data_IF_061961418817
#
_entry.id   IF_061961418817
#
_cell.length_a   1.000
_cell.length_b   1.000
_cell.length_c   1.000
_cell.angle_alpha   90.00
_cell.angle_beta   90.00
_cell.angle_gamma   90.00
#
_symmetry.space_group_name_H-M   'P 1'
#
loop_
_entity.id
_entity.type
_entity.pdbx_description
1 polymer ?
#
# COMPACT_ATOMS: atom_id res chain seq x y z
N UNK A 1 -85.43 0.52 -5.48
CA UNK A 1 -84.04 0.29 -4.71
C UNK A 1 -83.19 -0.61 -5.37
N UNK A 2 -81.75 0.54 -6.02
CA UNK A 2 -81.17 -0.52 -6.90
C UNK A 2 -79.71 -0.88 -6.08
N UNK A 3 -79.86 -1.94 -6.36
CA UNK A 3 -78.56 -2.50 -5.40
C UNK A 3 -77.27 -2.62 -5.98
N UNK A 4 -76.22 -1.52 -5.62
CA UNK A 4 -75.24 -1.43 -5.83
C UNK A 4 -74.45 -2.80 -6.84
N UNK A 5 -74.03 -3.02 -7.74
CA UNK A 5 -73.46 -3.71 -8.47
C UNK A 5 -72.02 -4.27 -7.43
N UNK A 6 -72.22 -5.83 -7.51
CA UNK A 6 -70.65 -6.48 -7.11
C UNK A 6 -69.04 -6.16 -7.39
N UNK A 7 -68.71 -5.04 -8.75
CA UNK A 7 -68.23 -4.49 -9.51
C UNK A 7 -67.66 -3.19 -8.64
N UNK A 8 -68.80 -2.66 -7.94
CA UNK A 8 -68.78 -1.12 -7.43
C UNK A 8 -68.20 -1.22 -6.19
N UNK A 9 -68.17 -2.40 -5.52
CA UNK A 9 -67.58 -2.53 -4.39
C UNK A 9 -66.20 -3.07 -4.37
N UNK A 10 -65.97 -3.83 -5.13
CA UNK A 10 -64.72 -4.19 -5.43
C UNK A 10 -63.62 -3.19 -6.06
N UNK A 11 -64.00 -2.21 -6.55
CA UNK A 11 -63.25 -1.18 -7.35
C UNK A 11 -63.27 0.24 -6.11
N UNK A 12 -64.10 0.16 -5.27
CA UNK A 12 -63.91 1.15 -4.21
C UNK A 12 -62.84 0.35 -3.03
N UNK A 13 -63.19 -0.94 -2.36
CA UNK A 13 -62.31 -1.29 -1.62
C UNK A 13 -60.82 -1.31 -2.74
N UNK A 14 -60.62 -1.92 -3.93
CA UNK A 14 -58.96 -1.56 -4.71
C UNK A 14 -58.64 -0.05 -4.32
N UNK A 15 -59.36 1.22 -4.92
CA UNK A 15 -58.83 2.36 -4.54
C UNK A 15 -58.45 2.93 -3.26
N UNK A 16 -59.36 2.39 -2.56
CA UNK A 16 -59.51 2.63 -1.08
C UNK A 16 -57.75 1.99 -0.47
N UNK A 17 -57.35 0.33 -0.54
CA UNK A 17 -55.99 -0.04 -0.55
C UNK A 17 -54.97 0.61 -1.19
N UNK A 18 -54.88 1.38 -2.14
CA UNK A 18 -54.35 1.53 -2.89
C UNK A 18 -53.68 2.70 -2.90
N UNK A 19 -54.87 4.06 -2.20
CA UNK A 19 -54.26 4.94 -1.14
C UNK A 19 -54.07 5.11 0.17
N UNK A 20 -54.40 4.08 0.54
CA UNK A 20 -54.05 3.84 2.26
C UNK A 20 -52.14 3.31 1.90
N UNK A 21 -52.16 2.33 0.57
CA UNK A 21 -50.53 2.02 0.24
C UNK A 21 -49.59 3.03 0.40
N UNK A 22 -50.10 3.99 -1.08
CA UNK A 22 -49.12 4.96 -1.41
C UNK A 22 -48.65 6.06 -0.47
N UNK A 23 -49.42 6.06 0.95
CA UNK A 23 -49.01 7.26 1.94
C UNK A 23 -47.32 6.60 3.01
N UNK A 24 -47.39 5.04 2.98
CA UNK A 24 -46.75 4.37 3.89
C UNK A 24 -45.70 3.98 2.74
N UNK A 25 -45.95 3.60 1.42
CA UNK A 25 -44.72 3.60 0.40
C UNK A 25 -44.03 4.84 -0.10
N UNK A 26 -44.76 5.92 -0.38
CA UNK A 26 -44.06 7.33 -0.34
C UNK A 26 -43.42 8.18 0.92
N UNK A 27 -43.62 7.59 1.96
CA UNK A 27 -43.08 7.77 2.94
C UNK A 27 -41.50 7.39 3.32
N UNK A 28 -41.81 5.60 2.94
CA UNK A 28 -40.29 4.71 2.68
C UNK A 28 -39.40 5.32 2.17
N UNK A 29 -40.34 5.75 0.56
CA UNK A 29 -39.34 5.92 -0.87
C UNK A 29 -38.84 7.37 -0.53
N UNK A 30 -39.13 8.15 0.17
CA UNK A 30 -38.47 9.59 0.21
C UNK A 30 -37.60 9.45 1.52
N UNK A 31 -38.01 8.34 2.63
CA UNK A 31 -36.86 7.87 3.58
C UNK A 31 -35.73 7.29 3.24
N UNK A 32 -35.92 6.59 2.12
CA UNK A 32 -34.74 6.03 1.44
C UNK A 32 -34.23 6.65 -0.01
N UNK A 33 -35.19 8.05 -0.14
CA UNK A 33 -34.48 9.22 -1.01
C UNK A 33 -34.02 9.68 -0.22
N UNK A 34 -33.91 10.18 0.76
CA UNK A 34 -33.38 11.19 1.75
C UNK A 34 -31.88 10.07 2.65
N UNK A 35 -31.94 9.09 2.70
CA UNK A 35 -30.82 8.34 3.19
C UNK A 35 -30.16 7.99 1.85
N UNK A 36 -30.21 7.70 0.55
CA UNK A 36 -29.92 7.68 -0.51
C UNK A 36 -29.01 9.41 -0.95
N UNK A 37 -29.92 10.14 -1.11
CA UNK A 37 -29.43 11.49 -0.68
C UNK A 37 -28.70 12.04 -0.25
N UNK A 38 -29.00 11.33 1.38
CA UNK A 38 -27.99 12.05 2.17
C UNK A 38 -26.52 11.04 2.16
N UNK A 39 -26.59 10.13 1.39
CA UNK A 39 -25.80 9.12 1.18
C UNK A 39 -24.81 9.50 -0.38
N UNK A 40 -25.44 10.48 -1.27
CA UNK A 40 -24.25 11.50 -1.81
C UNK A 40 -23.52 12.52 -1.48
N UNK A 41 -23.45 12.53 0.03
CA UNK A 41 -22.65 13.23 0.48
C UNK A 41 -21.57 12.32 1.45
N UNK A 42 -22.58 11.19 1.49
CA UNK A 42 -21.83 9.73 2.38
C UNK A 42 -20.21 9.27 1.55
N UNK A 43 -20.25 9.27 0.51
CA UNK A 43 -19.34 8.74 -0.59
C UNK A 43 -18.15 9.28 -0.34
N UNK A 44 -17.75 10.59 -0.65
CA UNK A 44 -17.08 11.54 -0.44
C UNK A 44 -16.70 11.58 0.89
N UNK A 45 -17.05 11.58 1.81
CA UNK A 45 -16.62 11.40 3.43
C UNK A 45 -16.05 10.34 3.87
N UNK A 46 -16.74 9.32 3.58
CA UNK A 46 -15.90 8.06 4.02
C UNK A 46 -14.70 8.08 3.05
N UNK A 47 -14.33 8.37 1.91
CA UNK A 47 -13.44 8.10 0.88
C UNK A 47 -11.73 8.93 1.98
N UNK A 48 -12.07 10.08 2.78
CA UNK A 48 -11.46 10.44 3.34
C UNK A 48 -11.05 11.32 4.98
N UNK A 49 -11.61 9.47 5.00
CA UNK A 49 -12.30 9.25 6.51
C UNK A 49 -11.10 8.72 7.48
N UNK A 50 -10.45 8.97 8.49
CA UNK A 50 -9.47 8.69 8.81
C UNK A 50 -9.87 7.49 9.99
N UNK A 51 -8.75 6.73 10.51
CA UNK A 51 -9.39 5.54 11.71
C UNK A 51 -9.83 6.80 12.93
N UNK A 52 -10.74 6.73 13.72
CA UNK A 52 -11.52 7.21 15.03
C UNK A 52 -12.54 8.02 14.11
N UNK A 53 -12.57 8.33 13.02
CA UNK A 53 -13.42 9.31 12.23
C UNK A 53 -15.04 8.84 12.17
N UNK A 54 -15.85 8.79 12.05
CA UNK A 54 -17.66 8.03 12.17
C UNK A 54 -17.99 7.24 10.66
N UNK A 55 -17.11 7.48 9.86
CA UNK A 55 -17.44 6.84 8.30
C UNK A 55 -16.29 6.15 8.01
N UNK A 56 -15.46 6.18 9.31
CA UNK A 56 -14.28 4.59 8.59
C UNK A 56 -14.79 3.41 8.41
N UNK A 57 -15.86 3.44 9.51
CA UNK A 57 -16.17 1.79 9.28
C UNK A 57 -16.97 1.23 8.13
N UNK A 58 -17.02 2.64 7.57
CA UNK A 58 -17.95 2.57 6.41
C UNK A 58 -16.86 2.34 4.93
N UNK A 59 -15.89 3.09 5.20
CA UNK A 59 -14.75 2.78 4.30
C UNK A 59 -14.45 1.57 4.60
N UNK A 60 -13.88 0.81 5.35
CA UNK A 60 -13.32 -0.49 5.42
C UNK A 60 -14.72 -1.69 4.79
N UNK A 61 -15.67 -1.21 5.14
CA UNK A 61 -16.86 -2.23 4.50
C UNK A 61 -16.64 -1.92 2.98
N UNK A 62 -16.30 -0.54 2.57
CA UNK A 62 -16.10 -0.97 0.70
C UNK A 62 -14.91 -1.39 0.22
N UNK A 63 -14.39 -1.93 0.92
CA UNK A 63 -12.53 -1.98 0.70
C UNK A 63 -12.83 -3.78 0.91
N UNK A 64 -13.36 -4.16 2.07
CA UNK A 64 -13.79 -5.70 2.38
C UNK A 64 -15.08 -6.29 1.39
N UNK A 65 -16.11 -5.33 0.83
CA UNK A 65 -16.64 -5.38 -0.63
C UNK A 65 -15.79 -5.92 -2.03
N UNK A 66 -14.85 -5.07 -2.24
CA UNK A 66 -14.17 -5.07 -3.64
C UNK A 66 -13.21 -6.15 -3.03
N UNK A 67 -12.75 -6.93 -1.92
CA UNK A 67 -12.18 -8.00 -1.99
C UNK A 67 -12.75 -9.36 -2.32
N UNK A 68 -14.05 -8.88 -1.88
CA UNK A 68 -14.82 -10.11 -1.86
C UNK A 68 -15.35 -10.65 -3.35
N UNK A 69 -15.95 -9.37 -3.94
CA UNK A 69 -15.83 -9.61 -5.40
C UNK A 69 -14.82 -9.79 -6.55
N UNK A 70 -13.96 -9.20 -5.93
CA UNK A 70 -12.63 -9.83 -6.97
C UNK A 70 -12.24 -11.27 -6.97
N UNK A 71 -12.19 -12.19 -7.79
CA UNK A 71 -12.73 -13.53 -8.07
C UNK A 71 -11.34 -14.11 -8.05
N UNK A 72 -9.93 -13.37 -8.12
CA UNK A 72 -8.72 -13.65 -8.38
C UNK A 72 -7.77 -13.44 -7.34
N UNK A 73 -6.64 -14.28 -6.78
CA UNK A 73 -6.03 -13.79 -6.18
C UNK A 73 -4.89 -12.87 -6.16
N UNK A 74 -4.46 -12.88 -7.28
CA UNK A 74 -3.34 -11.96 -7.94
C UNK A 74 -4.35 -10.48 -7.58
N UNK A 75 -5.57 -10.05 -8.21
CA UNK A 75 -6.62 -9.06 -8.09
C UNK A 75 -6.67 -8.30 -6.85
N UNK A 76 -6.76 -9.14 -5.84
CA UNK A 76 -7.21 -9.49 -4.71
C UNK A 76 -5.72 -8.59 -4.06
N UNK A 77 -4.73 -9.46 -3.79
CA UNK A 77 -3.31 -8.68 -4.20
C UNK A 77 -2.94 -7.30 -4.22
N UNK A 78 -3.42 -6.85 -5.71
CA UNK A 78 -3.50 -5.75 -6.35
C UNK A 78 -4.48 -4.81 -5.46
N UNK A 79 -5.37 -4.77 -5.01
CA UNK A 79 -5.92 -4.24 -4.29
C UNK A 79 -5.48 -4.00 -2.65
N UNK A 80 -4.82 -4.99 -2.03
CA UNK A 80 -3.79 -4.76 -0.82
C UNK A 80 -2.91 -3.87 -1.17
N UNK A 81 -2.50 -3.74 -2.31
CA UNK A 81 -1.02 -2.78 -2.70
C UNK A 81 -1.80 -1.27 -2.81
N UNK A 82 -3.23 -1.54 -3.14
CA UNK A 82 -3.80 -0.27 -3.05
C UNK A 82 -4.09 0.59 -1.92
N UNK A 83 -4.45 -0.74 -0.83
CA UNK A 83 -4.98 -0.19 0.62
C UNK A 83 -3.97 -0.01 1.37
N UNK A 84 -2.60 -0.58 1.34
CA UNK A 84 -1.67 -0.06 2.00
C UNK A 84 -0.97 1.11 2.14
N UNK A 85 -0.88 1.19 0.39
CA UNK A 85 -0.96 3.02 -0.28
C UNK A 85 -1.71 3.50 1.24
N UNK A 86 -2.87 3.33 1.29
CA UNK A 86 -4.23 4.17 1.58
C UNK A 86 -3.73 4.50 3.52
N UNK A 87 -3.49 3.06 4.37
CA UNK A 87 -3.03 3.08 5.23
C UNK A 87 -1.86 4.16 5.55
N UNK A 88 -0.91 4.11 4.48
CA UNK A 88 0.39 5.17 4.52
C UNK A 88 0.05 6.69 4.72
N UNK A 89 -0.74 6.75 3.94
CA UNK A 89 -1.45 8.23 3.74
C UNK A 89 -2.06 8.55 4.65
N UNK A 90 -3.20 7.75 5.11
CA UNK A 90 -4.21 7.80 6.57
C UNK A 90 -2.73 7.75 8.30
N UNK A 91 -1.96 7.34 8.07
CA UNK A 91 -0.79 7.81 9.66
C UNK A 91 -0.21 8.97 8.80
N UNK A 92 0.23 9.30 7.73
CA UNK A 92 0.99 10.50 7.48
C UNK A 92 0.15 11.34 7.87
N UNK A 93 -1.30 11.44 7.12
CA UNK A 93 -2.58 12.53 7.99
C UNK A 93 -3.15 12.31 9.60
N UNK A 94 -3.13 11.31 10.19
CA UNK A 94 -2.67 11.22 11.57
C UNK A 94 -1.26 12.17 12.21
N UNK A 95 -0.40 12.06 11.62
CA UNK A 95 0.91 12.60 12.04
C UNK A 95 0.64 13.96 11.86
N UNK A 96 0.49 14.40 11.13
CA UNK A 96 0.13 15.71 10.92
C UNK A 96 -1.19 16.73 11.58
N UNK A 97 -2.04 15.85 12.46
CA UNK A 97 -3.19 16.30 13.31
C UNK A 97 -2.80 16.71 14.55
N UNK A 98 -2.87 17.50 14.77
CA UNK A 98 -2.78 18.10 16.60
C UNK A 98 -3.93 17.40 17.62
N UNK A 99 -2.74 16.60 18.81
CA UNK A 99 -3.88 16.31 19.65
C UNK A 99 -3.69 14.80 20.01
N UNK A 100 -4.03 13.76 20.44
CA UNK A 100 -2.85 12.61 20.69
C UNK A 100 -3.87 11.39 19.60
N UNK A 101 -3.04 11.14 18.39
CA UNK A 101 -3.25 10.21 17.73
C UNK A 101 -2.83 8.50 17.51
N UNK A 102 -2.08 8.54 18.65
CA UNK A 102 -1.02 7.15 18.84
C UNK A 102 -2.41 6.33 18.40
N UNK A 103 -3.23 6.10 19.09
CA UNK A 103 -3.88 4.50 18.77
C UNK A 103 -4.24 4.49 17.54
N UNK A 104 -4.89 5.31 16.65
CA UNK A 104 -5.45 6.11 15.45
C UNK A 104 -4.21 5.16 15.13
N UNK A 105 -2.64 6.14 14.58
CA UNK A 105 -1.74 5.52 14.01
C UNK A 105 -1.30 4.29 14.21
N UNK A 106 -1.41 3.44 15.15
CA UNK A 106 -1.25 2.20 15.44
C UNK A 106 -2.23 1.60 14.82
N UNK A 107 -3.35 1.57 14.96
CA UNK A 107 -4.47 0.88 14.14
C UNK A 107 -4.30 0.91 12.35
N UNK A 108 -3.80 2.17 12.01
CA UNK A 108 -3.57 2.16 10.90
C UNK A 108 -2.13 1.03 10.39
N UNK A 109 -1.16 1.50 11.19
CA UNK A 109 0.17 0.53 11.16
C UNK A 109 -0.06 -0.70 11.22
N UNK A 110 -1.19 -1.65 12.34
CA UNK A 110 -1.57 -2.65 11.92
C UNK A 110 -2.36 -3.03 10.75
N UNK A 111 -3.35 -2.29 10.48
CA UNK A 111 -3.56 -2.52 9.11
C UNK A 111 -2.77 -2.81 7.29
N UNK A 112 -2.17 -1.76 7.54
CA UNK A 112 -0.85 -1.30 6.89
C UNK A 112 -0.22 -2.92 6.43
N UNK A 113 0.51 -3.14 8.03
CA UNK A 113 1.08 -4.46 8.09
C UNK A 113 0.74 -6.24 7.34
N UNK A 114 -0.79 -5.72 8.21
CA UNK A 114 -1.83 -6.84 7.63
C UNK A 114 -1.46 -7.02 5.94
N UNK A 115 -1.75 -5.76 5.35
CA UNK A 115 -2.30 -5.80 3.90
C UNK A 115 -0.73 -6.44 3.36
N UNK A 116 0.64 -5.36 3.95
CA UNK A 116 1.95 -6.03 3.16
C UNK A 116 1.59 -7.10 3.33
N UNK A 117 1.62 -7.73 4.20
CA UNK A 117 1.90 -10.05 4.57
C UNK A 117 1.22 -10.69 3.27
N UNK A 118 -0.13 -10.21 3.18
CA UNK A 118 -0.79 -10.31 2.14
C UNK A 118 -0.18 -10.28 0.33
N UNK A 119 -0.02 -9.20 0.42
CA UNK A 119 0.84 -8.79 -1.01
C UNK A 119 2.09 -9.91 -0.56
N UNK A 120 3.22 -10.02 -0.07
CA UNK A 120 4.14 -10.72 0.53
C UNK A 120 3.84 -12.33 0.05
N UNK A 121 2.44 -12.69 0.63
CA UNK A 121 2.18 -14.17 0.65
C UNK A 121 2.20 -14.43 -1.06
N UNK A 122 1.23 -13.43 -1.56
CA UNK A 122 1.25 -13.62 -3.09
C UNK A 122 2.08 -13.18 -3.88
N UNK A 123 3.66 -12.81 -3.80
CA UNK A 123 4.46 -12.47 -4.40
C UNK A 123 5.54 -13.69 -4.54
N UNK A 124 5.21 -14.44 -5.56
CA UNK A 124 5.69 -15.80 -5.98
C UNK A 124 6.71 -15.36 -7.55
N UNK A 125 7.31 -16.45 -7.80
CA UNK A 125 7.86 -16.48 -8.87
C UNK A 125 7.14 -16.27 -10.23
N UNK A 126 5.93 -16.46 -10.02
CA UNK A 126 5.05 -16.42 -11.68
C UNK A 126 3.83 -15.41 -10.97
N UNK A 127 4.32 -14.09 -10.05
CA UNK A 127 3.80 -13.35 -10.28
C UNK A 127 4.12 -11.87 -10.55
N UNK A 128 5.04 -12.27 -11.66
CA UNK A 128 5.72 -10.73 -12.15
C UNK A 128 4.98 -9.16 -12.29
N UNK A 129 3.15 -10.00 -12.88
CA UNK A 129 2.37 -8.67 -13.27
C UNK A 129 2.26 -7.72 -11.42
N UNK A 130 2.73 -8.76 -10.43
CA UNK A 130 1.70 -8.14 -8.84
C UNK A 130 3.39 -7.44 -8.65
N UNK A 131 4.21 -8.53 -8.72
CA UNK A 131 5.65 -7.56 -8.48
C UNK A 131 6.08 -6.11 -9.00
N UNK A 132 5.51 -5.97 -10.21
CA UNK A 132 5.70 -4.56 -10.91
C UNK A 132 4.73 -3.78 -10.48
N UNK A 133 3.60 -3.80 -10.07
CA UNK A 133 2.65 -3.03 -9.18
C UNK A 133 3.33 -2.79 -8.22
N UNK A 134 3.74 -3.91 -6.90
CA UNK A 134 4.91 -3.27 -6.31
C UNK A 134 5.72 -2.73 -5.74
N UNK A 135 6.51 -2.69 -6.83
CA UNK A 135 7.95 -2.07 -7.09
C UNK A 135 7.55 -0.51 -7.47
N UNK A 136 6.24 -0.60 -8.23
CA UNK A 136 5.95 1.21 -8.80
C UNK A 136 4.95 1.73 -7.39
N UNK A 137 4.52 0.46 -6.42
CA UNK A 137 3.87 1.31 -5.14
C UNK A 137 4.75 1.62 -4.47
N UNK A 138 5.68 0.89 -4.18
CA UNK A 138 6.70 0.87 -2.58
C UNK A 138 7.51 2.32 -3.01
N UNK A 139 8.35 2.86 -4.66
CA UNK A 139 8.65 4.21 -4.84
C UNK A 139 7.84 5.29 -3.93
N UNK A 140 6.41 4.94 -4.62
CA UNK A 140 5.38 6.31 -4.03
C UNK A 140 5.22 5.98 -1.90
N UNK A 141 5.13 4.76 -1.90
CA UNK A 141 5.18 4.85 -0.42
C UNK A 141 6.56 5.64 0.32
N UNK A 142 7.70 5.07 -0.50
CA UNK A 142 8.85 5.60 0.04
C UNK A 142 8.82 6.92 0.53
N UNK A 143 8.49 7.74 -1.02
CA UNK A 143 8.30 9.06 -1.19
C UNK A 143 7.56 9.75 0.20
N UNK A 144 6.49 9.17 -0.02
CA UNK A 144 5.01 9.31 0.82
C UNK A 144 5.99 9.48 2.39
N UNK A 145 6.48 8.29 2.67
CA UNK A 145 7.08 8.53 4.29
C UNK A 145 8.81 9.85 4.33
N UNK A 146 9.00 9.64 3.09
CA UNK A 146 9.97 10.82 3.35
C UNK A 146 9.60 12.18 3.66
N UNK A 147 8.47 12.22 2.51
CA UNK A 147 7.89 13.32 2.79
C UNK A 147 7.02 14.15 3.82
N UNK A 148 6.87 12.98 4.98
CA UNK A 148 6.37 13.29 6.35
C UNK A 148 7.08 13.44 7.49
N UNK A 149 7.80 14.04 7.90
CA UNK A 149 8.74 14.10 9.36
C UNK A 149 7.80 13.68 10.76
N UNK A 150 6.64 14.55 10.78
CA UNK A 150 6.05 13.90 11.82
C UNK A 150 5.78 12.50 11.80
N UNK A 151 5.72 11.71 10.56
CA UNK A 151 5.38 10.31 10.81
C UNK A 151 6.58 9.54 11.17
N UNK A 152 7.85 10.15 10.87
CA UNK A 152 9.37 9.46 11.66
C UNK A 152 9.39 9.93 12.69
N UNK A 153 8.80 10.63 13.23
CA UNK A 153 9.20 11.30 15.02
C UNK A 153 8.26 9.91 15.83
N UNK A 154 7.32 9.72 15.76
CA UNK A 154 5.99 9.34 16.11
C UNK A 154 5.39 7.81 16.61
N UNK A 155 7.31 7.07 16.01
CA UNK A 155 6.91 5.95 16.38
C UNK A 155 6.92 4.78 15.87
N UNK A 156 6.46 4.92 14.47
CA UNK A 156 5.93 3.76 14.03
C UNK A 156 6.74 4.09 12.31
N UNK A 157 7.71 5.77 12.17
CA UNK A 157 8.53 5.33 10.89
C UNK A 157 9.31 4.28 10.84
N UNK A 158 10.30 3.88 11.54
CA UNK A 158 11.17 2.73 11.74
C UNK A 158 10.53 1.68 10.81
N UNK A 159 9.05 0.95 11.59
CA UNK A 159 8.69 0.08 11.08
C UNK A 159 8.01 -0.01 10.06
N UNK A 160 7.30 1.04 9.40
CA UNK A 160 6.88 1.26 8.22
C UNK A 160 7.66 1.07 6.90
N UNK A 161 9.22 1.94 7.17
CA UNK A 161 10.46 1.40 6.10
C UNK A 161 11.39 -0.04 6.45
N UNK A 162 10.70 -0.68 7.22
CA UNK A 162 11.29 -2.12 7.21
C UNK A 162 10.09 -2.85 6.44
N UNK A 163 8.83 -2.54 6.81
CA UNK A 163 8.26 -2.88 6.20
C UNK A 163 7.66 -2.66 4.67
N UNK A 164 8.29 -1.74 4.10
CA UNK A 164 8.46 -1.48 2.86
C UNK A 164 9.43 -1.90 2.01
N UNK A 165 10.54 -2.07 2.58
CA UNK A 165 11.92 -2.67 2.00
C UNK A 165 11.57 -4.07 2.14
N UNK A 166 11.38 -4.65 3.13
CA UNK A 166 10.82 -6.20 2.97
C UNK A 166 10.29 -6.16 1.90
N UNK A 167 9.03 -5.83 1.45
CA UNK A 167 7.92 -6.09 0.46
C UNK A 167 8.82 -5.75 -1.02
N UNK A 168 9.63 -4.84 -1.10
CA UNK A 168 10.29 -4.41 -2.14
C UNK A 168 11.33 -5.85 -2.83
N UNK A 169 11.35 -5.83 -1.04
CA UNK A 169 12.89 -7.12 -1.60
C UNK A 169 12.38 -8.46 -2.14
N UNK A 170 11.14 -8.72 -1.99
CA UNK A 170 10.18 -9.57 -2.37
C UNK A 170 9.80 -9.57 -3.76
N UNK A 171 9.62 -8.55 -4.36
CA UNK A 171 9.29 -8.41 -5.66
C UNK A 171 10.94 -8.59 -6.64
N UNK A 172 11.53 -7.97 -5.64
CA UNK A 172 13.05 -7.91 -6.70
C UNK A 172 12.91 -9.48 -6.74
N UNK A 173 13.32 -10.16 -5.75
CA UNK A 173 13.45 -11.82 -5.33
C UNK A 173 12.38 -12.20 -7.06
N UNK A 174 11.44 -11.67 -7.26
CA UNK A 174 10.37 -12.20 -8.22
C UNK A 174 11.05 -12.26 -9.40
N UNK A 175 11.78 -10.82 -9.68
CA UNK A 175 12.37 -10.65 -11.02
C UNK A 175 13.42 -11.49 -10.94
N UNK A 176 14.35 -11.67 -9.76
CA UNK A 176 15.82 -12.19 -9.70
C UNK A 176 15.33 -13.64 -10.27
N UNK A 177 14.45 -14.46 -9.75
CA UNK A 177 14.00 -15.88 -10.07
C UNK A 177 13.40 -16.12 -11.16
N UNK A 178 12.64 -15.04 -11.94
CA UNK A 178 12.30 -15.30 -13.36
C UNK A 178 13.34 -14.98 -14.43
N UNK A 179 14.32 -14.02 -14.09
CA UNK A 179 14.97 -13.45 -15.08
C UNK A 179 16.43 -14.77 -15.17
N UNK A 180 16.53 -15.14 -13.97
CA UNK A 180 17.47 -16.74 -13.74
C UNK A 180 16.60 -17.81 -14.77
N UNK A 181 15.46 -18.20 -14.19
CA UNK A 181 14.46 -18.78 -15.02
C UNK A 181 14.31 -18.91 -16.62
N UNK A 182 14.17 -17.58 -17.31
CA UNK A 182 13.57 -17.56 -18.25
C UNK A 182 14.47 -16.63 -19.00
N UNK A 183 15.44 -15.52 -18.53
CA UNK A 183 15.71 -14.68 -19.31
C UNK A 183 14.83 -13.51 -19.82
N UNK A 184 14.17 -13.37 -19.35
CA UNK A 184 12.78 -12.30 -19.35
C UNK A 184 13.84 -11.01 -19.46
N UNK A 185 13.00 -10.03 -20.43
CA UNK A 185 13.81 -9.14 -20.96
C UNK A 185 12.97 -7.70 -19.81
N UNK A 186 11.63 -7.82 -19.43
CA UNK A 186 11.12 -7.05 -18.49
C UNK A 186 12.12 -7.39 -17.43
N UNK A 187 11.55 -8.26 -16.94
CA UNK A 187 12.58 -8.66 -15.66
C UNK A 187 13.89 -8.31 -15.43
N UNK A 188 14.55 -8.34 -16.61
CA UNK A 188 16.15 -7.78 -16.20
C UNK A 188 15.82 -5.85 -15.98
N UNK A 189 14.98 -5.16 -16.72
CA UNK A 189 14.62 -4.34 -16.77
C UNK A 189 14.19 -3.40 -15.95
N UNK A 190 13.65 -3.91 -15.00
CA UNK A 190 12.85 -4.11 -13.57
C UNK A 190 13.95 -4.22 -12.07
N UNK A 191 15.29 -5.20 -12.73
CA UNK A 191 16.20 -5.39 -12.03
C UNK A 191 17.20 -4.48 -12.21
N UNK A 192 17.06 -3.65 -13.66
CA UNK A 192 18.02 -3.08 -13.77
C UNK A 192 17.84 -1.08 -13.15
N UNK A 193 16.15 -1.06 -12.76
CA UNK A 193 15.96 -0.02 -12.64
C UNK A 193 15.96 0.34 -11.16
N UNK A 194 15.77 -1.06 -10.11
CA UNK A 194 15.73 -1.02 -9.10
C UNK A 194 17.33 -1.17 -8.57
N UNK A 195 17.77 -1.56 -9.28
CA UNK A 195 19.55 -1.32 -9.06
C UNK A 195 20.23 -0.24 -9.32
N UNK A 196 19.47 0.82 -10.03
CA UNK A 196 20.11 1.85 -10.17
C UNK A 196 19.41 3.23 -8.99
N UNK A 197 18.56 2.73 -8.59
CA UNK A 197 18.43 3.35 -6.98
C UNK A 197 18.47 3.16 -5.73
N UNK A 198 18.99 1.52 -5.70
CA UNK A 198 19.30 1.47 -4.49
C UNK A 198 20.96 1.41 -4.86
N UNK A 199 22.00 1.51 -5.84
CA UNK A 199 22.75 2.15 -5.97
C UNK A 199 23.38 3.70 -5.43
N UNK A 200 22.23 4.50 -6.68
CA UNK A 200 22.38 6.23 -6.09
C UNK A 200 22.20 6.41 -4.67
N UNK A 201 20.96 5.39 -3.83
CA UNK A 201 20.71 5.92 -2.80
C UNK A 201 22.11 5.79 -1.97
N UNK A 202 22.47 4.57 -2.10
CA UNK A 202 23.94 3.94 -1.03
C UNK A 202 25.06 5.13 -1.35
N UNK A 203 25.59 5.55 -2.68
CA UNK A 203 25.97 6.07 -3.55
C UNK A 203 26.28 7.25 -2.83
N UNK A 204 25.26 8.06 -2.59
CA UNK A 204 24.72 9.30 -1.83
C UNK A 204 24.58 9.07 -0.50
N UNK A 205 24.47 8.15 0.18
CA UNK A 205 24.64 8.11 1.85
C UNK A 205 26.71 7.52 1.86
N UNK A 206 27.11 7.45 1.10
CA UNK A 206 28.68 7.22 1.39
C UNK A 206 29.36 8.23 0.97
N UNK A 207 28.56 9.17 0.00
CA UNK A 207 29.09 10.70 0.54
C UNK A 207 28.83 11.24 1.03
N UNK A 208 28.26 11.21 2.30
CA UNK A 208 28.06 11.89 3.10
C UNK A 208 29.24 11.52 4.73
N UNK A 209 29.88 10.33 4.48
CA UNK A 209 31.18 9.78 5.42
C UNK A 209 32.54 11.40 5.06
N UNK A 210 33.30 11.35 6.03
CA UNK A 210 34.25 11.98 5.99
C UNK A 210 35.61 10.70 5.50
N UNK A 211 36.29 11.03 4.30
CA UNK A 211 37.54 9.87 4.78
C UNK A 211 38.02 9.21 5.41
N UNK A 212 37.88 10.35 6.76
CA UNK A 212 39.19 9.10 7.89
C UNK A 212 37.42 8.62 8.45
N UNK A 213 36.57 8.55 8.37
CA UNK A 213 35.63 7.53 8.97
C UNK A 213 35.27 5.93 7.53
N UNK A 214 35.82 6.69 6.26
CA UNK A 214 35.23 5.07 5.40
C UNK A 214 36.83 4.48 5.57
N UNK A 215 38.10 5.62 5.47
CA UNK A 215 39.27 4.75 5.79
C UNK A 215 39.43 3.73 7.31
N UNK A 216 39.01 4.01 8.05
CA UNK A 216 39.29 3.28 9.33
C UNK A 216 38.63 2.14 9.15
N UNK A 217 36.85 2.23 8.95
CA UNK A 217 35.77 1.20 8.43
C UNK A 217 36.26 0.35 7.54
N UNK A 218 36.49 0.97 6.69
CA UNK A 218 36.74 -0.23 5.27
C UNK A 218 38.49 -0.74 5.00
N UNK A 219 39.04 -0.62 5.70
CA UNK A 219 40.82 -0.92 5.61
C UNK A 219 40.44 -2.34 6.71
N UNK A 220 39.50 -2.40 7.41
CA UNK A 220 39.66 -3.23 8.40
C UNK A 220 39.43 -4.77 6.98
N UNK A 221 39.02 -4.42 5.67
CA UNK A 221 37.86 -5.47 5.03
C UNK A 221 39.25 -5.45 3.87
N UNK A 222 40.28 -4.72 3.75
CA UNK A 222 41.03 -4.37 2.99
C UNK A 222 40.48 -4.37 1.39
N UNK A 223 39.65 -2.91 1.55
CA UNK A 223 38.82 -2.87 0.19
C UNK A 223 38.13 -1.12 0.51
N UNK A 224 37.43 -0.60 -0.29
CA UNK A 224 36.97 0.58 -0.47
C UNK A 224 35.53 0.80 -0.73
N UNK A 225 34.98 1.68 -0.32
CA UNK A 225 33.31 1.51 -0.58
C UNK A 225 33.21 1.65 -1.76
N UNK A 226 33.40 2.42 -2.97
CA UNK A 226 33.98 2.72 -4.04
C UNK A 226 34.35 1.46 -4.83
N UNK A 227 35.27 0.74 -4.64
CA UNK A 227 35.78 -0.73 -5.51
C UNK A 227 34.65 -1.82 -5.46
N UNK A 228 33.94 -1.44 -3.97
CA UNK A 228 32.23 -2.59 -4.07
C UNK A 228 31.57 -2.18 -4.87
N UNK A 229 31.11 -0.69 -4.79
CA UNK A 229 29.52 0.19 -5.88
C UNK A 229 30.59 -0.62 -7.33
N UNK A 230 31.79 -0.11 -7.67
CA UNK A 230 32.24 -0.47 -9.03
C UNK A 230 32.06 -2.14 -9.16
N UNK A 231 32.13 -3.23 -8.16
CA UNK A 231 31.83 -4.39 -8.50
C UNK A 231 30.73 -4.90 -8.88
N UNK A 232 29.25 -4.03 -8.26
CA UNK A 232 28.01 -4.46 -8.08
C UNK A 232 27.79 -4.11 -9.69
N UNK A 233 28.27 -2.91 -10.19
CA UNK A 233 27.67 -2.21 -11.39
C UNK A 233 28.18 -2.59 -12.51
N UNK A 234 29.79 -3.84 -12.58
CA UNK A 234 29.88 -4.61 -13.38
C UNK A 234 29.88 -6.08 -12.90
N UNK A 235 28.79 -6.40 -11.98
CA UNK A 235 28.30 -7.66 -12.26
C UNK A 235 26.50 -7.49 -12.65
N UNK A 236 26.28 -6.41 -12.39
CA UNK A 236 24.63 -6.24 -13.30
C UNK A 236 24.89 -6.13 -14.87
N UNK A 237 26.38 -5.30 -15.51
CA UNK A 237 26.31 -5.51 -16.66
C UNK A 237 26.54 -6.76 -17.35
N UNK A 238 26.97 -7.67 -16.05
CA UNK A 238 26.87 -8.93 -16.66
C UNK A 238 25.71 -9.85 -16.76
N UNK A 239 24.94 -9.40 -16.11
CA UNK A 239 23.77 -9.74 -16.25
C UNK A 239 23.49 -10.77 -14.40
N UNK A 240 24.71 -10.55 -13.57
CA UNK A 240 24.70 -10.73 -13.04
C UNK A 240 24.04 -10.46 -11.47
N UNK A 241 23.07 -10.35 -11.81
CA UNK A 241 22.22 -9.68 -10.85
C UNK A 241 21.76 -10.11 -9.58
N UNK A 242 21.68 -11.27 -8.86
CA UNK A 242 21.65 -11.39 -7.84
C UNK A 242 22.82 -11.53 -7.13
N UNK A 243 23.99 -11.69 -7.37
CA UNK A 243 25.07 -10.77 -6.71
C UNK A 243 25.86 -9.68 -6.85
N UNK A 244 24.76 -8.67 -8.06
CA UNK A 244 24.99 -7.77 -7.56
C UNK A 244 24.08 -6.72 -6.49
N UNK A 245 23.06 -7.25 -6.32
CA UNK A 245 21.90 -7.03 -4.98
C UNK A 245 22.69 -7.31 -4.21
N UNK A 246 23.43 -8.49 -3.90
CA UNK A 246 24.18 -8.78 -2.80
C UNK A 246 25.29 -8.57 -2.27
N UNK A 247 26.24 -7.88 -3.07
CA UNK A 247 26.92 -6.68 -3.24
C UNK A 247 26.63 -5.38 -2.29
N UNK A 248 25.05 -4.60 -3.23
CA UNK A 248 24.96 -3.65 -2.12
C UNK A 248 24.20 -3.58 -0.79
N UNK A 249 23.59 -4.95 -0.62
CA UNK A 249 23.25 -5.09 0.63
C UNK A 249 24.79 -5.61 1.79
N UNK A 250 25.31 -6.12 0.83
CA UNK A 250 26.68 -5.62 1.90
C UNK A 250 27.02 -4.53 2.35
N UNK A 251 27.00 -3.40 1.57
CA UNK A 251 27.76 -2.32 1.83
C UNK A 251 26.71 -1.46 2.68
N UNK A 252 25.46 -1.85 2.30
CA UNK A 252 24.09 -1.12 3.48
C UNK A 252 24.45 -1.49 4.69
N UNK A 253 24.70 -3.34 4.53
CA UNK A 253 24.95 -3.78 5.94
C UNK A 253 26.06 -3.41 6.86
N UNK A 254 27.06 -2.73 6.11
CA UNK A 254 28.04 -2.39 6.57
C UNK A 254 28.56 -0.74 6.87
N UNK A 255 27.56 0.04 6.33
CA UNK A 255 26.48 1.55 6.81
C UNK A 255 25.74 1.55 7.72
N UNK A 256 25.12 0.60 8.27
CA UNK A 256 24.04 0.53 9.37
C UNK A 256 24.77 -0.16 10.33
N UNK A 257 26.24 -1.10 10.41
CA UNK A 257 26.71 -1.52 11.39
C UNK A 257 27.58 -0.05 12.47
N UNK A 258 28.11 0.97 11.22
CA UNK A 258 28.68 1.78 11.35
C UNK A 258 27.99 3.08 12.08
N UNK A 259 26.85 3.36 11.94
CA UNK A 259 25.27 3.80 12.10
C UNK A 259 25.27 4.13 13.92
N UNK A 260 25.30 2.42 13.83
CA UNK A 260 25.44 2.05 15.47
C UNK A 260 26.52 1.89 16.15
N UNK A 261 27.68 2.32 16.09
CA UNK A 261 28.79 2.33 16.56
C UNK A 261 29.41 3.49 16.74
N UNK A 262 29.28 4.46 15.67
CA UNK A 262 29.74 5.84 15.94
C UNK A 262 28.92 6.37 16.96
#
# INVERSE_FOLDING_TARGET
MSGFSVREYLDYGIGYAARLAVKPVAVSLTAFVFVVAGGLGITNASFYSLPGDAMYPVKLSMEHLQLSISSDDAQRAKLQVEFAGRRLEEMTDLAARSGDQVSNIQYAMNQFRQETRVIQDELTSDSTDLAREVSRKVEIYNSTVSASPDLKTELVGEEVQEIIEATQDQAVEVFLSTHESTQDAESAKELDYTFDQEYSALESELETFTADQEKDFFTQFNTTSTAYLILADQLRDQAAYRRAFQILSEIEMFLQVFKETS
#
